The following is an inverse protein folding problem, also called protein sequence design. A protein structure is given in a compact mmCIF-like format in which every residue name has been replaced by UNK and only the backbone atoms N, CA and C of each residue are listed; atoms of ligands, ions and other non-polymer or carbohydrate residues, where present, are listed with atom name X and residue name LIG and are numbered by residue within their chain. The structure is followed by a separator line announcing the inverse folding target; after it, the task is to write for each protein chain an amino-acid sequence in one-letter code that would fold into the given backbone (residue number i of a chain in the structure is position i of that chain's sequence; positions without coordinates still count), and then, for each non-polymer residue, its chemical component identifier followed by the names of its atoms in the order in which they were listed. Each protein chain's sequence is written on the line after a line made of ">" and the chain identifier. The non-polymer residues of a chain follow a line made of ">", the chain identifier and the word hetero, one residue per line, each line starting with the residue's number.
data_IF_779046511362
#
_entry.id   IF_779046511362
#
_cell.length_a   1.000
_cell.length_b   1.000
_cell.length_c   1.000
_cell.angle_alpha   90.00
_cell.angle_beta   90.00
_cell.angle_gamma   90.00
#
_symmetry.space_group_name_H-M   'P 1'
#
loop_
_entity.id
_entity.type
_entity.pdbx_description
1 polymer ?
#
# COMPACT_ATOMS: atom_id res chain seq x y z
N UNK A 1 -14.60 -6.09 -18.08
CA UNK A 1 -13.21 -7.24 -17.73
C UNK A 1 -12.26 -6.63 -18.55
N UNK A 2 -11.56 -5.26 -18.17
CA UNK A 2 -10.57 -4.64 -18.56
C UNK A 2 -9.48 -5.20 -18.04
N UNK A 3 -8.47 -6.03 -18.34
CA UNK A 3 -7.71 -6.40 -18.19
C UNK A 3 -6.37 -5.11 -18.49
N UNK A 4 -5.95 -4.44 -17.21
CA UNK A 4 -4.78 -4.12 -17.60
C UNK A 4 -3.62 -4.66 -17.08
N UNK A 5 -3.32 -5.11 -18.46
CA UNK A 5 -2.26 -5.76 -18.33
C UNK A 5 -0.97 -5.51 -19.01
N UNK A 6 -0.69 -3.74 -18.51
CA UNK A 6 0.41 -3.16 -19.19
C UNK A 6 1.67 -3.00 -18.63
N UNK A 7 2.82 -4.00 -18.60
CA UNK A 7 3.88 -3.85 -18.23
C UNK A 7 4.89 -3.04 -16.86
N UNK A 8 4.13 -3.31 -15.84
CA UNK A 8 4.72 -2.22 -14.64
C UNK A 8 5.46 -2.91 -14.00
N UNK A 9 6.86 -2.56 -13.70
CA UNK A 9 8.22 -3.33 -13.06
C UNK A 9 7.52 -3.02 -11.11
N UNK A 10 6.67 -3.85 -10.82
CA UNK A 10 6.49 -4.10 -9.51
C UNK A 10 7.73 -3.92 -8.68
N UNK A 11 7.83 -3.02 -7.49
CA UNK A 11 9.16 -2.59 -6.47
C UNK A 11 9.57 -4.29 -6.43
N UNK A 12 10.76 -4.48 -6.36
CA UNK A 12 11.78 -5.56 -6.20
C UNK A 12 11.55 -5.80 -4.50
N UNK A 13 10.56 -6.82 -4.04
CA UNK A 13 10.33 -6.62 -2.36
C UNK A 13 11.11 -7.84 -2.13
N UNK A 14 12.45 -8.50 -2.26
CA UNK A 14 13.16 -9.15 -1.94
C UNK A 14 14.37 -8.72 -1.52
N UNK A 15 15.19 -7.59 -1.23
CA UNK A 15 16.22 -6.59 -0.63
C UNK A 15 15.47 -6.05 0.27
N UNK A 16 14.50 -5.94 0.70
CA UNK A 16 13.31 -5.02 1.76
C UNK A 16 14.49 -4.55 2.97
N UNK A 17 15.12 -3.51 3.14
CA UNK A 17 15.50 -3.38 4.00
C UNK A 17 14.45 -2.95 5.52
N UNK A 18 13.41 -2.38 5.48
CA UNK A 18 12.52 -2.21 6.28
C UNK A 18 11.87 -0.65 5.84
N UNK A 19 11.52 -0.17 6.74
CA UNK A 19 10.61 1.16 6.42
C UNK A 19 11.33 2.51 6.90
N UNK A 20 10.77 3.64 5.22
CA UNK A 20 11.22 4.75 6.39
C UNK A 20 9.89 5.78 6.65
N UNK A 21 10.41 5.89 8.28
CA UNK A 21 9.47 7.06 8.91
C UNK A 21 10.10 7.74 9.37
N UNK A 22 9.07 8.89 9.33
CA UNK A 22 9.59 10.16 10.08
C UNK A 22 8.66 10.51 10.88
N UNK A 23 8.94 11.58 12.05
CA UNK A 23 8.18 12.12 12.78
C UNK A 23 6.46 12.37 12.21
N UNK A 24 6.85 13.17 11.11
CA UNK A 24 5.62 14.48 10.62
C UNK A 24 4.54 12.97 9.58
N UNK A 25 5.25 12.15 9.37
CA UNK A 25 4.54 10.86 8.40
C UNK A 25 3.75 10.15 9.52
N UNK A 26 4.23 9.54 10.70
CA UNK A 26 3.73 8.92 11.64
C UNK A 26 2.76 9.64 12.19
N UNK A 27 3.14 11.10 12.59
CA UNK A 27 1.73 11.76 13.12
C UNK A 27 0.62 12.21 12.30
N UNK A 28 1.01 12.64 10.78
CA UNK A 28 0.04 12.55 9.86
C UNK A 28 -1.50 11.40 9.96
N UNK A 29 -0.37 10.08 9.80
CA UNK A 29 -0.76 8.93 9.59
C UNK A 29 -2.27 8.50 10.56
N UNK A 30 -1.57 8.77 11.94
CA UNK A 30 -2.42 8.42 13.29
C UNK A 30 -3.51 9.18 13.41
N UNK A 31 -3.39 10.98 13.29
CA UNK A 31 -4.31 12.00 13.47
C UNK A 31 -4.59 12.01 12.21
N UNK A 32 -4.53 11.54 10.85
CA UNK A 32 -6.04 12.21 9.91
C UNK A 32 -6.62 10.45 9.72
N UNK A 33 -6.15 9.39 9.84
CA UNK A 33 -5.97 8.32 9.55
C UNK A 33 -6.49 7.02 10.31
N UNK A 34 -5.91 7.01 11.67
CA UNK A 34 -6.37 6.14 12.31
C UNK A 34 -5.38 5.51 12.16
N UNK A 35 -4.67 5.39 11.87
CA UNK A 35 -3.62 3.58 11.37
C UNK A 35 -2.47 4.37 11.52
N UNK A 36 -1.20 3.11 12.48
CA UNK A 36 -0.42 3.29 13.21
C UNK A 36 0.46 2.86 12.32
N UNK A 37 1.72 3.12 12.24
CA UNK A 37 2.74 2.20 11.52
C UNK A 37 3.34 0.48 11.35
N UNK A 38 2.68 0.30 12.77
CA UNK A 38 2.76 -1.22 12.86
C UNK A 38 1.46 -2.19 11.96
N UNK A 39 0.44 -1.12 11.71
CA UNK A 39 -0.83 -1.72 10.75
C UNK A 39 -0.70 -1.32 9.45
N UNK A 40 0.28 -0.32 9.44
CA UNK A 40 0.77 -0.10 7.75
C UNK A 40 1.59 -1.46 7.10
N UNK A 41 2.59 -1.82 8.20
CA UNK A 41 3.76 -2.67 7.99
C UNK A 41 2.99 -4.20 8.01
N UNK A 42 2.02 -4.50 8.24
CA UNK A 42 0.90 -5.78 8.57
C UNK A 42 0.69 -5.83 7.21
N UNK A 43 -0.07 -4.63 7.06
CA UNK A 43 -0.80 -4.55 5.61
C UNK A 43 0.19 -4.86 4.37
N UNK A 44 1.38 -4.58 4.26
CA UNK A 44 2.55 -4.84 3.74
C UNK A 44 3.05 -6.53 3.50
N UNK A 45 2.84 -7.11 4.67
CA UNK A 45 2.79 -8.66 4.81
C UNK A 45 1.90 -9.73 4.61
N UNK A 46 0.72 -8.99 4.67
CA UNK A 46 -0.06 -9.98 4.71
C UNK A 46 -1.22 -10.38 3.30
N UNK A 47 -1.13 -11.17 2.77
CA UNK A 47 -1.95 -11.48 1.62
C UNK A 47 -3.54 -11.84 1.73
N UNK A 48 -4.19 -11.44 0.27
CA UNK A 48 -3.49 -10.45 -0.59
C UNK A 48 -2.69 -9.62 -0.68
N UNK A 49 -1.69 -9.09 -0.68
CA UNK A 49 -0.99 -7.87 -0.83
C UNK A 49 -1.10 -7.47 -2.39
N UNK A 50 -1.86 -6.09 -2.91
CA UNK A 50 -2.19 -6.03 -4.38
C UNK A 50 -1.78 -4.96 -4.43
N UNK A 51 -0.81 -4.02 -5.75
CA UNK A 51 -0.03 -3.39 -6.00
C UNK A 51 -0.69 -2.33 -7.40
N UNK A 52 -1.12 -1.17 -7.59
CA UNK A 52 -0.99 -0.72 -8.81
C UNK A 52 -0.18 0.78 -8.87
N UNK A 53 -0.11 0.85 -10.35
CA UNK A 53 0.98 2.08 -10.54
C UNK A 53 -0.21 3.13 -10.36
N UNK A 54 0.26 4.66 -9.78
CA UNK A 54 -0.30 5.86 -9.68
C UNK A 54 0.55 6.54 -11.04
N UNK A 55 -0.14 6.41 -12.00
CA UNK A 55 0.60 7.19 -13.09
C UNK A 55 0.16 8.51 -13.18
N UNK A 56 -1.04 9.24 -12.41
CA UNK A 56 -1.14 10.53 -12.31
C UNK A 56 -0.31 11.27 -11.51
N UNK A 57 -0.09 10.46 -10.50
CA UNK A 57 0.60 11.15 -9.25
C UNK A 57 2.18 10.83 -9.11
N UNK A 58 2.66 10.01 -10.54
CA UNK A 58 4.29 9.42 -10.76
C UNK A 58 5.34 10.39 -11.42
N UNK A 59 4.47 11.47 -11.66
CA UNK A 59 5.37 12.37 -12.55
C UNK A 59 6.48 12.83 -12.14
N UNK A 60 6.77 12.51 -10.62
CA UNK A 60 8.33 13.20 -10.01
C UNK A 60 8.91 12.18 -9.42
N UNK A 61 8.05 11.41 -8.86
CA UNK A 61 8.39 10.10 -7.87
C UNK A 61 7.40 9.17 -7.80
N UNK A 62 8.54 8.02 -8.24
CA UNK A 62 7.45 6.63 -8.31
C UNK A 62 6.88 6.46 -7.02
N UNK A 63 5.53 6.68 -7.15
CA UNK A 63 4.53 6.39 -6.33
C UNK A 63 3.34 4.65 -6.96
N UNK A 64 3.45 4.13 -5.46
CA UNK A 64 2.90 2.90 -5.61
C UNK A 64 1.01 2.98 -5.04
N UNK A 65 0.20 3.08 -5.08
CA UNK A 65 -0.91 2.56 -5.13
C UNK A 65 -1.04 0.89 -4.44
N UNK A 66 -1.79 0.36 -3.44
CA UNK A 66 -1.47 -0.72 -2.90
C UNK A 66 -2.34 -0.69 -1.85
N UNK A 67 -3.45 -1.95 -1.84
CA UNK A 67 -4.52 -2.71 -1.05
C UNK A 67 -3.68 -3.60 -0.04
N UNK A 68 -3.95 -4.15 0.98
CA UNK A 68 -3.52 -4.61 2.31
C UNK A 68 -4.34 -4.72 3.54
N UNK A 69 -4.17 -5.91 3.96
CA UNK A 69 -5.07 -6.69 5.97
C UNK A 69 -4.29 -6.52 6.34
N UNK A 70 -4.35 -5.67 7.38
CA UNK A 70 -4.37 -5.87 8.95
C UNK A 70 -4.32 -7.22 9.05
N UNK A 71 -3.63 -7.40 10.41
CA UNK A 71 -3.91 -8.64 11.30
C UNK A 71 -5.28 -9.09 11.80
N UNK A 72 -5.53 -7.42 11.99
CA UNK A 72 -7.05 -7.73 12.92
C UNK A 72 -8.35 -7.15 12.10
N UNK A 73 -7.65 -7.32 11.00
CA UNK A 73 -8.32 -7.80 9.52
C UNK A 73 -8.86 -5.89 9.05
N UNK A 74 -8.42 -5.30 9.51
CA UNK A 74 -8.48 -3.72 8.80
C UNK A 74 -8.33 -4.07 7.17
N UNK A 75 -8.97 -3.16 6.48
CA UNK A 75 -8.50 -3.40 4.72
C UNK A 75 -7.87 -1.60 4.58
N UNK A 76 -7.08 -1.62 4.47
CA UNK A 76 -6.33 -0.43 4.29
C UNK A 76 -5.59 -0.27 2.93
N UNK A 77 -5.79 0.94 2.37
CA UNK A 77 -5.18 1.55 1.31
C UNK A 77 -3.53 2.49 1.85
N UNK A 78 -2.55 1.98 0.79
CA UNK A 78 -1.57 2.53 0.79
C UNK A 78 -0.67 3.22 0.21
N UNK A 79 -0.15 4.22 -0.07
CA UNK A 79 0.36 5.27 -1.05
C UNK A 79 1.64 4.88 -0.67
N UNK A 80 2.84 4.36 -1.26
CA UNK A 80 4.28 4.64 -0.74
C UNK A 80 5.28 5.32 -2.06
N UNK A 81 6.44 4.95 -1.89
CA UNK A 81 7.55 5.00 -2.96
C UNK A 81 8.42 4.35 -2.31
N UNK A 82 9.78 3.68 -3.35
CA UNK A 82 10.36 3.07 -2.77
C UNK A 82 12.37 3.95 -2.90
N UNK A 83 12.66 4.38 -1.69
CA UNK A 83 14.11 4.98 -1.85
C UNK A 83 15.03 3.82 -1.64
N UNK A 84 15.72 3.15 -2.49
CA UNK A 84 16.68 2.42 -1.91
C UNK A 84 16.11 1.11 -2.11
N UNK A 85 16.59 0.72 -0.83
CA UNK A 85 15.91 -0.91 -0.23
C UNK A 85 15.00 -0.62 0.76
N UNK A 86 14.11 0.69 1.02
CA UNK A 86 13.06 1.30 2.09
C UNK A 86 11.85 1.29 1.62
N UNK A 87 10.80 0.93 2.06
CA UNK A 87 9.68 1.21 1.63
C UNK A 87 9.67 3.07 2.63
N UNK A 88 8.54 3.66 1.86
CA UNK A 88 8.33 4.93 2.43
C UNK A 88 6.79 5.11 2.24
N UNK A 89 5.78 4.76 3.04
CA UNK A 89 4.70 5.39 3.34
C UNK A 89 4.67 6.79 3.07
N UNK A 90 3.77 7.02 2.11
CA UNK A 90 2.94 8.28 1.81
C UNK A 90 2.02 8.85 2.66
N UNK A 91 1.03 8.17 2.80
CA UNK A 91 -0.34 7.82 3.23
C UNK A 91 -0.62 6.44 3.50
N UNK A 92 -1.97 6.37 4.47
CA UNK A 92 -2.80 5.09 4.88
C UNK A 92 -3.56 5.20 5.48
N UNK A 93 -4.64 4.93 4.81
CA UNK A 93 -6.28 5.00 5.39
C UNK A 93 -6.78 4.04 4.89
N UNK A 94 -8.24 3.76 5.51
CA UNK A 94 -8.86 2.91 5.48
C UNK A 94 -9.47 2.65 3.68
N UNK A 95 -10.05 1.42 3.39
CA UNK A 95 -10.14 1.35 2.06
C UNK A 95 -11.72 1.87 2.29
N UNK A 96 -12.28 2.42 0.81
CA UNK A 96 -13.62 2.32 0.28
C UNK A 96 -14.28 1.34 0.04
N UNK A 97 -15.56 1.40 0.57
CA UNK A 97 -16.21 0.37 -0.30
C UNK A 97 -15.79 -0.47 -1.31
N UNK A 98 -15.94 0.36 -2.70
CA UNK A 98 -15.43 -0.15 -3.93
C UNK A 98 -14.17 -0.83 -3.46
N UNK A 99 -13.24 -0.12 -2.89
CA UNK A 99 -11.65 -1.34 -2.80
C UNK A 99 -11.55 -2.21 -1.73
N UNK A 100 -12.40 -2.51 -0.92
CA UNK A 100 -12.92 -3.78 0.27
C UNK A 100 -13.50 -4.48 -0.97
N UNK A 101 -14.66 -4.00 -1.68
CA UNK A 101 -15.34 -5.35 -2.28
C UNK A 101 -14.18 -5.90 -3.60
N UNK A 102 -12.99 -4.74 -4.20
CA UNK A 102 -12.34 -5.66 -5.40
C UNK A 102 -11.26 -6.71 -4.23
N UNK A 103 -10.63 -5.98 -3.45
CA UNK A 103 -10.20 -6.86 -2.54
C UNK A 103 -10.36 -8.48 -2.31
N UNK A 104 -11.93 -8.19 -1.71
CA UNK A 104 -12.44 -9.37 -1.37
C UNK A 104 -12.77 -10.62 -2.73
N UNK A 105 -12.69 -9.81 -3.86
CA UNK A 105 -12.95 -10.91 -5.06
C UNK A 105 -11.79 -11.01 -5.56
N UNK A 106 -10.73 -10.60 -5.45
CA UNK A 106 -9.32 -11.17 -5.56
C UNK A 106 -8.88 -12.24 -4.42
N UNK A 107 -9.29 -12.15 -3.31
CA UNK A 107 -8.89 -12.85 -2.05
C UNK A 107 -9.90 -14.48 -2.59
N UNK A 108 -10.89 -14.19 -2.94
CA UNK A 108 -11.86 -15.96 -3.27
C UNK A 108 -11.13 -16.00 -4.48
N UNK A 109 -10.75 -15.53 -5.34
CA UNK A 109 -10.42 -16.15 -6.67
C UNK A 109 -8.86 -16.67 -6.58
N UNK A 110 -8.45 -16.14 -5.52
CA UNK A 110 -6.75 -17.33 -4.96
C UNK A 110 -7.00 -18.81 -4.58
#
# INVERSE_FOLDING_TARGET
>A
MYIYSIYVTVPDFTEIGGFDWNFDNVHKLLKRHRVTTAECEQAFFNEPFIVYDDPEHSIKEDRYYSLGVTNEYRHLTIIFTMRGRKIRPLSARPMTKSEVKYYEDIKKGS
#
